data_IF_543875462875
#
_entry.id   IF_543875462875
#
_cell.length_a   1.000
_cell.length_b   1.000
_cell.length_c   1.000
_cell.angle_alpha   90.00
_cell.angle_beta   90.00
_cell.angle_gamma   90.00
#
_symmetry.space_group_name_H-M   'P 1'
#
loop_
_entity.id
_entity.type
_entity.pdbx_description
1 polymer ?
#
# COMPACT_ATOMS: atom_id res chain seq x y z
N UNK A 1 -66.87 -28.54 -33.95
CA UNK A 1 -67.02 -28.82 -32.34
C UNK A 1 -66.03 -27.41 -32.19
N UNK A 2 -66.05 -26.87 -31.17
CA UNK A 2 -65.29 -26.04 -30.61
C UNK A 2 -64.42 -26.06 -29.78
N UNK A 3 -62.97 -26.26 -29.70
CA UNK A 3 -62.24 -26.41 -28.83
C UNK A 3 -62.23 -25.48 -27.74
N UNK A 4 -63.04 -26.00 -26.56
CA UNK A 4 -62.70 -25.74 -25.42
C UNK A 4 -61.18 -25.57 -24.89
N UNK A 5 -60.14 -25.93 -25.06
CA UNK A 5 -59.12 -25.93 -24.36
C UNK A 5 -58.32 -24.58 -24.87
N UNK A 6 -58.58 -23.77 -26.04
CA UNK A 6 -58.28 -22.92 -26.16
C UNK A 6 -58.26 -21.79 -25.57
N UNK A 7 -59.55 -20.98 -24.76
CA UNK A 7 -59.15 -20.40 -23.73
C UNK A 7 -58.63 -20.15 -22.51
N UNK A 8 -58.57 -21.74 -22.19
CA UNK A 8 -57.30 -22.06 -20.54
C UNK A 8 -55.63 -22.22 -21.20
N UNK A 9 -55.08 -22.53 -22.34
CA UNK A 9 -54.28 -22.38 -22.65
C UNK A 9 -53.72 -20.69 -23.24
N UNK A 10 -54.50 -19.97 -23.19
CA UNK A 10 -54.57 -18.74 -23.32
C UNK A 10 -54.38 -17.90 -22.00
N UNK A 11 -55.20 -18.30 -21.51
CA UNK A 11 -55.48 -17.81 -19.74
C UNK A 11 -53.41 -18.35 -19.13
N UNK A 12 -53.30 -19.65 -19.67
CA UNK A 12 -51.98 -19.46 -19.09
C UNK A 12 -50.90 -19.29 -19.31
N UNK A 13 -50.74 -19.43 -20.74
CA UNK A 13 -49.45 -18.15 -21.79
C UNK A 13 -49.63 -17.02 -20.87
N UNK A 14 -50.37 -16.00 -20.50
CA UNK A 14 -50.68 -14.91 -20.39
C UNK A 14 -50.04 -14.66 -19.15
N UNK A 15 -50.73 -15.44 -17.88
CA UNK A 15 -49.83 -15.75 -16.59
C UNK A 15 -48.49 -15.67 -16.71
N UNK A 16 -47.68 -16.83 -17.32
CA UNK A 16 -46.64 -16.95 -17.42
C UNK A 16 -45.73 -15.70 -18.29
N UNK A 17 -46.49 -15.01 -19.47
CA UNK A 17 -45.56 -14.17 -19.74
C UNK A 17 -45.68 -12.97 -18.55
N UNK A 18 -46.70 -12.82 -17.63
CA UNK A 18 -46.78 -11.62 -17.21
C UNK A 18 -45.58 -12.02 -15.83
N UNK A 19 -45.66 -13.61 -15.46
CA UNK A 19 -44.61 -13.52 -13.99
C UNK A 19 -43.38 -13.28 -14.75
N UNK A 20 -42.93 -13.53 -15.84
CA UNK A 20 -41.60 -13.63 -16.71
C UNK A 20 -41.04 -12.23 -16.65
N UNK A 21 -42.02 -11.38 -17.42
CA UNK A 21 -41.82 -9.82 -17.13
C UNK A 21 -41.92 -9.01 -15.60
N UNK A 22 -42.56 -9.47 -15.24
CA UNK A 22 -42.39 -8.94 -13.53
C UNK A 22 -41.14 -9.88 -13.11
N UNK A 23 -40.46 -11.18 -13.04
CA UNK A 23 -39.23 -10.97 -12.23
C UNK A 23 -37.74 -10.90 -13.49
N UNK A 24 -37.94 -10.41 -14.74
CA UNK A 24 -36.90 -9.66 -15.46
C UNK A 24 -37.10 -8.61 -14.54
N UNK A 25 -37.96 -7.73 -14.51
CA UNK A 25 -37.89 -6.35 -13.70
C UNK A 25 -37.52 -6.29 -12.60
N UNK A 26 -37.57 -7.38 -11.64
CA UNK A 26 -37.53 -7.64 -10.06
C UNK A 26 -35.88 -8.12 -10.31
N UNK A 27 -35.31 -8.58 -10.86
CA UNK A 27 -33.93 -9.18 -10.56
C UNK A 27 -32.99 -7.81 -10.73
N UNK A 28 -33.32 -6.85 -11.38
CA UNK A 28 -31.88 -5.63 -11.51
C UNK A 28 -32.74 -4.91 -10.48
N UNK A 29 -33.67 -4.51 -10.26
CA UNK A 29 -34.07 -3.65 -9.10
C UNK A 29 -33.53 -4.37 -7.35
N UNK A 30 -33.11 -5.32 -7.64
CA UNK A 30 -33.18 -6.17 -5.79
C UNK A 30 -31.34 -6.26 -6.24
N UNK A 31 -30.67 -6.26 -7.51
CA UNK A 31 -29.43 -6.20 -7.57
C UNK A 31 -28.58 -4.74 -7.43
N UNK A 32 -29.61 -3.74 -7.52
CA UNK A 32 -29.14 -2.43 -7.71
C UNK A 32 -29.33 -2.02 -6.04
N UNK A 33 -30.15 -2.42 -5.42
CA UNK A 33 -30.27 -2.61 -4.08
C UNK A 33 -28.98 -2.63 -3.10
N UNK A 34 -27.96 -3.67 -3.33
CA UNK A 34 -27.09 -4.00 -3.05
C UNK A 34 -25.81 -3.61 -3.42
N UNK A 35 -26.12 -3.08 -4.39
CA UNK A 35 -24.95 -2.09 -4.66
C UNK A 35 -24.87 -0.37 -4.21
N UNK A 36 -25.88 0.21 -4.06
CA UNK A 36 -26.47 1.19 -3.10
C UNK A 36 -25.87 1.16 -2.06
N UNK A 37 -26.44 -0.28 -0.86
CA UNK A 37 -26.18 -0.71 0.16
C UNK A 37 -24.33 -0.25 0.12
N UNK A 38 -23.49 -0.92 -0.57
CA UNK A 38 -22.02 -1.03 -0.82
C UNK A 38 -21.43 0.68 -0.98
N UNK A 39 -22.17 1.23 -1.40
CA UNK A 39 -22.02 2.96 -1.27
C UNK A 39 -22.47 3.76 -0.61
N UNK A 40 -23.64 3.43 0.17
CA UNK A 40 -24.11 3.90 1.18
C UNK A 40 -23.41 4.02 2.62
N UNK A 41 -23.10 2.31 2.89
CA UNK A 41 -22.70 1.65 3.59
C UNK A 41 -23.91 1.42 4.84
N UNK A 42 -23.61 0.19 6.04
CA UNK A 42 -24.26 -0.03 6.16
C UNK A 42 -23.89 0.37 8.08
N UNK A 43 -25.00 0.36 9.17
CA UNK A 43 -24.35 0.17 10.44
C UNK A 43 -22.82 -0.59 10.60
N UNK A 44 -21.96 -0.05 10.75
CA UNK A 44 -20.75 -1.22 11.12
C UNK A 44 -19.95 -1.71 9.82
N UNK A 45 -20.36 -1.64 9.10
CA UNK A 45 -19.58 -1.82 7.45
C UNK A 45 -19.82 -0.37 7.05
N UNK A 46 -18.35 0.26 7.20
CA UNK A 46 -18.17 1.86 6.01
C UNK A 46 -18.21 1.60 4.28
N UNK A 47 -19.18 2.63 4.42
CA UNK A 47 -19.52 2.63 2.42
C UNK A 47 -18.25 3.09 1.90
N UNK A 48 -18.27 2.77 0.41
CA UNK A 48 -17.41 3.27 -0.51
C UNK A 48 -16.85 4.56 -0.13
N UNK A 49 -17.84 5.37 -0.26
CA UNK A 49 -17.24 7.01 0.35
C UNK A 49 -16.40 6.85 1.58
N UNK A 50 -16.69 6.43 2.73
CA UNK A 50 -15.88 6.63 3.71
C UNK A 50 -14.81 5.60 3.52
N UNK A 51 -14.71 4.55 2.60
CA UNK A 51 -12.98 4.09 2.50
C UNK A 51 -12.22 4.93 1.86
N UNK A 52 -13.30 5.65 0.64
CA UNK A 52 -12.01 6.58 -0.19
C UNK A 52 -11.73 8.10 0.56
N UNK A 53 -12.43 8.23 1.38
CA UNK A 53 -12.05 9.63 2.42
C UNK A 53 -11.01 8.72 3.50
N UNK A 54 -11.32 7.51 3.94
CA UNK A 54 -9.82 7.24 4.76
C UNK A 54 -8.42 7.11 3.53
N UNK A 55 -8.70 6.00 2.50
CA UNK A 55 -7.56 6.61 2.24
C UNK A 55 -7.36 7.96 1.31
N UNK A 56 -7.57 8.84 1.34
CA UNK A 56 -7.03 10.13 0.65
C UNK A 56 -6.49 11.07 2.36
N UNK A 57 -7.12 10.55 3.50
CA UNK A 57 -6.47 10.88 4.25
C UNK A 57 -5.21 10.20 4.49
N UNK A 58 -4.82 8.88 4.20
CA UNK A 58 -3.80 8.42 4.49
C UNK A 58 -2.61 8.79 3.46
N UNK A 59 -2.97 8.88 2.41
CA UNK A 59 -2.22 9.49 0.86
C UNK A 59 -1.98 11.29 1.57
N UNK A 60 -2.46 12.02 2.03
CA UNK A 60 -2.40 13.28 2.78
C UNK A 60 -1.32 13.12 3.63
N UNK A 61 -1.46 12.37 4.67
CA UNK A 61 -0.42 12.28 5.81
C UNK A 61 0.26 11.76 5.21
N UNK A 62 0.39 10.81 3.87
CA UNK A 62 2.03 10.43 3.67
C UNK A 62 2.56 11.65 3.17
N UNK A 63 2.25 11.95 2.27
CA UNK A 63 2.30 13.18 1.32
C UNK A 63 3.10 14.69 2.56
N UNK A 64 2.26 15.01 3.87
CA UNK A 64 2.38 15.39 4.73
C UNK A 64 3.36 15.52 5.81
N UNK A 65 4.08 13.42 5.56
CA UNK A 65 5.25 13.18 6.21
C UNK A 65 6.57 13.55 5.28
N UNK A 66 6.37 13.22 3.58
CA UNK A 66 7.75 13.67 2.99
C UNK A 66 7.50 14.54 2.38
N UNK A 67 6.70 15.82 2.52
CA UNK A 67 6.55 17.21 2.11
C UNK A 67 7.18 18.13 2.72
N UNK A 68 6.72 18.40 3.88
CA UNK A 68 6.81 19.57 4.79
C UNK A 68 8.57 20.05 5.42
N UNK A 69 8.85 19.03 5.25
CA UNK A 69 10.52 19.02 5.35
C UNK A 69 10.85 18.07 3.76
N UNK A 70 10.14 17.84 2.98
CA UNK A 70 10.14 18.16 1.54
C UNK A 70 11.70 17.28 0.80
N UNK A 71 11.82 15.67 0.97
CA UNK A 71 13.26 15.02 0.36
C UNK A 71 14.39 15.47 0.69
N UNK A 72 14.58 17.17 0.89
CA UNK A 72 16.22 17.47 1.79
C UNK A 72 16.02 16.84 3.34
N UNK A 73 15.41 16.70 3.34
CA UNK A 73 15.98 15.96 5.16
C UNK A 73 16.53 14.83 5.25
N UNK A 74 15.91 13.93 3.70
CA UNK A 74 16.27 12.71 3.63
C UNK A 74 17.58 12.70 2.89
N UNK A 75 17.67 13.93 1.71
CA UNK A 75 19.12 13.84 0.96
C UNK A 75 20.24 14.46 2.31
N UNK A 76 19.71 15.65 2.58
CA UNK A 76 20.75 15.90 3.54
C UNK A 76 21.06 14.54 4.99
N UNK A 77 20.08 13.75 5.59
CA UNK A 77 20.38 13.14 6.41
C UNK A 77 21.61 11.94 6.19
N UNK A 78 21.50 11.26 4.19
CA UNK A 78 22.02 10.94 3.57
C UNK A 78 23.68 11.51 3.40
N UNK A 79 23.54 12.72 3.00
CA UNK A 79 25.00 13.63 2.72
C UNK A 79 25.39 13.71 3.94
N UNK A 80 24.98 13.65 5.22
CA UNK A 80 25.71 13.44 6.57
C UNK A 80 26.21 12.37 7.15
N UNK A 81 25.63 11.37 6.52
CA UNK A 81 26.19 9.53 6.34
C UNK A 81 27.37 9.52 6.00
N UNK A 82 27.17 10.15 4.41
CA UNK A 82 28.11 9.51 3.38
C UNK A 82 29.69 10.48 4.29
N UNK A 83 29.58 11.83 4.54
CA UNK A 83 30.87 12.64 5.24
C UNK A 83 30.86 11.76 6.39
N UNK A 84 30.26 11.33 7.29
CA UNK A 84 30.88 10.86 8.63
C UNK A 84 30.95 8.91 7.87
N UNK A 85 30.86 8.28 7.05
CA UNK A 85 31.46 7.72 6.60
C UNK A 85 33.18 7.63 5.87
N UNK A 86 33.44 8.93 5.91
CA UNK A 86 34.41 8.94 4.94
C UNK A 86 35.38 9.34 5.74
N UNK A 87 35.16 9.96 6.89
CA UNK A 87 35.54 10.60 8.02
C UNK A 87 36.03 9.62 8.87
N UNK A 88 35.18 8.47 9.10
CA UNK A 88 35.61 6.72 9.42
C UNK A 88 36.34 6.33 8.93
N UNK A 89 36.30 6.17 7.81
CA UNK A 89 37.31 5.41 6.80
C UNK A 89 39.01 6.75 7.04
N UNK A 90 38.81 7.69 7.07
CA UNK A 90 39.84 8.32 7.10
C UNK A 90 40.88 7.92 8.22
N UNK A 91 40.18 8.30 9.32
CA UNK A 91 40.82 7.67 10.54
C UNK A 91 41.43 6.56 10.68
N UNK A 92 40.08 5.32 10.57
CA UNK A 92 40.91 3.89 10.22
C UNK A 92 42.17 4.13 9.57
N UNK A 93 42.50 4.54 8.74
CA UNK A 93 43.42 4.64 7.64
C UNK A 93 44.57 5.20 8.56
N UNK A 94 44.37 6.54 9.21
CA UNK A 94 45.77 7.00 10.13
C UNK A 94 45.92 6.42 11.09
N UNK A 95 45.31 5.03 11.63
CA UNK A 95 45.44 4.14 12.67
C UNK A 95 46.33 3.15 12.14
N UNK A 96 45.11 2.52 11.12
CA UNK A 96 46.68 1.75 11.42
C UNK A 96 48.16 1.84 10.23
N UNK A 97 48.08 3.08 9.79
CA UNK A 97 49.54 3.73 9.85
C UNK A 97 50.39 3.95 11.23
N UNK A 98 49.54 4.65 11.83
CA UNK A 98 50.37 4.53 13.58
C UNK A 98 50.55 3.26 14.02
N UNK A 99 49.85 2.09 13.83
CA UNK A 99 50.07 0.92 14.32
C UNK A 99 51.20 0.13 13.75
N UNK A 100 51.07 0.58 12.38
CA UNK A 100 52.39 -0.20 11.39
C UNK A 100 53.92 0.80 11.86
N UNK A 101 54.05 2.01 12.40
CA UNK A 101 55.33 3.01 12.65
C UNK A 101 55.16 2.50 13.53
N UNK A 102 54.40 1.92 14.79
CA UNK A 102 54.79 1.19 15.93
C UNK A 102 55.26 0.08 16.13
N UNK A 103 54.74 -1.07 14.92
CA UNK A 103 55.31 -2.14 14.75
C UNK A 103 56.80 -2.04 14.33
N UNK A 104 57.12 -1.39 13.66
CA UNK A 104 58.32 -1.00 12.98
C UNK A 104 59.49 -0.36 13.73
N UNK A 105 58.88 0.50 15.00
CA UNK A 105 60.05 0.93 15.98
C UNK A 105 59.92 -0.49 17.02
N UNK A 106 58.72 -0.90 17.51
CA UNK A 106 59.07 -1.94 18.25
C UNK A 106 60.22 -3.09 17.85
N UNK A 107 60.29 -3.87 16.14
CA UNK A 107 61.26 -4.39 15.69
C UNK A 107 62.52 -4.01 15.95
N UNK A 108 62.99 -2.63 15.43
CA UNK A 108 64.18 -1.87 15.76
C UNK A 108 64.57 -1.89 17.03
N UNK A 109 64.01 -1.83 17.72
CA UNK A 109 64.24 -1.80 19.53
C UNK A 109 64.80 -3.54 19.52
N UNK A 110 63.90 -4.25 19.20
CA UNK A 110 64.44 -5.83 19.86
C UNK A 110 65.59 -6.03 19.09
N UNK A 111 65.90 -5.87 17.63
CA UNK A 111 67.43 -5.63 16.48
C UNK A 111 68.47 -5.60 17.51
N UNK A 112 68.34 -3.69 18.18
CA UNK A 112 69.32 -3.28 18.74
C UNK A 112 69.39 -3.79 19.80
N UNK A 113 68.55 -4.14 20.85
CA UNK A 113 68.38 -4.46 22.32
C UNK A 113 68.92 -5.64 22.93
N UNK A 114 69.12 -6.49 22.15
CA UNK A 114 69.69 -7.75 21.95
C UNK A 114 70.82 -7.77 21.97
N UNK A 115 71.87 -7.14 22.48
CA UNK A 115 73.54 -7.59 22.47
C UNK A 115 74.26 -6.78 24.34
#
# INVERSE_FOLDING_TARGET
>A
MMNWLDPLSALMGTVVTITAVVTLFWRPIHRAGRVLRAVEGEPGRPGLMDQMTHQNQQIATIQHQVLPNGGASMRDAIARTEISAATAVAASKSTAERVQTLAERLDRHIEHGGK
#
